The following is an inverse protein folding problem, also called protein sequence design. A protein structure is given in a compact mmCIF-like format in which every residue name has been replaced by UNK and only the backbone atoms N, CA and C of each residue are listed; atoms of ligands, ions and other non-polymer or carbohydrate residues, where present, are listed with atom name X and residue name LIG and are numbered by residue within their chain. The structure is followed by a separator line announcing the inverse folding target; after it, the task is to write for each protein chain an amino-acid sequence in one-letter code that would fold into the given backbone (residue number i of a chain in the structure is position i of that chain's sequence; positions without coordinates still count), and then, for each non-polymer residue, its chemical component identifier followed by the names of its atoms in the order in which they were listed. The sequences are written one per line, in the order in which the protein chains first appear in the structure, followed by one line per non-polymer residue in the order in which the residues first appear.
data_IF_621849744637
#
_entry.id   IF_621849744637
#
_cell.length_a   1.000
_cell.length_b   1.000
_cell.length_c   1.000
_cell.angle_alpha   90.00
_cell.angle_beta   90.00
_cell.angle_gamma   90.00
#
_symmetry.space_group_name_H-M   'P 1'
#
loop_
_entity.id
_entity.type
_entity.pdbx_description
1 polymer ?
#
# COMPACT_ATOMS: atom_id res chain seq x y z
N UNK A 1 11.38 6.39 -3.63
CA UNK A 1 10.90 6.56 -4.70
C UNK A 1 11.94 6.95 -5.89
N UNK A 2 12.77 6.67 -5.60
CA UNK A 2 14.30 6.82 -6.66
C UNK A 2 13.63 6.57 -8.27
N UNK A 3 12.58 5.23 -8.36
CA UNK A 3 12.63 4.75 -9.69
C UNK A 3 11.47 5.29 -10.39
N UNK A 4 10.47 6.51 -9.67
CA UNK A 4 9.66 7.31 -10.33
C UNK A 4 10.49 8.24 -10.40
N UNK A 5 11.26 9.05 -10.27
CA UNK A 5 12.04 10.01 -10.57
C UNK A 5 12.93 9.65 -12.10
N UNK A 6 13.37 8.48 -11.84
CA UNK A 6 14.46 8.23 -12.80
C UNK A 6 13.26 7.81 -14.22
N UNK A 7 12.25 7.53 -14.08
CA UNK A 7 11.31 7.33 -15.17
C UNK A 7 10.57 8.71 -15.60
N UNK A 8 10.43 10.01 -15.35
CA UNK A 8 10.30 11.03 -14.37
C UNK A 8 8.66 10.76 -14.66
N UNK A 9 8.72 10.05 -13.91
CA UNK A 9 7.12 9.49 -12.70
C UNK A 9 6.10 8.68 -13.99
N UNK A 10 6.54 8.57 -15.20
CA UNK A 10 5.76 7.37 -15.81
C UNK A 10 5.53 5.76 -15.34
N UNK A 11 6.64 5.48 -14.13
CA UNK A 11 6.37 4.37 -13.39
C UNK A 11 5.24 4.11 -12.55
N UNK A 12 4.72 3.46 -11.90
CA UNK A 12 4.43 2.84 -10.70
C UNK A 12 4.51 2.04 -9.97
N UNK A 13 3.24 1.31 -9.21
CA UNK A 13 3.56 0.19 -9.41
C UNK A 13 3.13 -0.72 -9.80
N UNK A 14 4.35 -2.03 -10.59
CA UNK A 14 3.68 -2.36 -11.94
C UNK A 14 3.08 -3.86 -11.86
N UNK A 15 2.62 -4.14 -10.48
CA UNK A 15 1.36 -5.04 -10.14
C UNK A 15 0.05 -4.47 -10.40
N UNK A 16 0.23 -3.55 -9.29
CA UNK A 16 -0.91 -2.43 -9.38
C UNK A 16 -1.91 -2.27 -11.05
N UNK A 17 -0.72 -1.47 -12.12
CA UNK A 17 -0.63 -1.15 -13.14
C UNK A 17 -1.66 -2.46 -13.97
N UNK A 18 -0.79 -3.67 -13.95
CA UNK A 18 -1.24 -4.53 -14.66
C UNK A 18 -2.54 -4.96 -13.86
N UNK A 19 -2.84 -5.12 -13.27
CA UNK A 19 -4.12 -5.86 -12.54
C UNK A 19 -5.31 -4.86 -12.84
N UNK A 20 -5.12 -3.97 -12.77
CA UNK A 20 -6.16 -2.84 -13.28
C UNK A 20 -6.88 -3.06 -14.69
N UNK A 21 -5.79 -3.04 -15.47
CA UNK A 21 -6.27 -3.40 -16.95
C UNK A 21 -6.90 -5.03 -17.20
N UNK A 22 -5.64 -5.94 -16.92
CA UNK A 22 -6.21 -7.03 -16.96
C UNK A 22 -7.21 -8.17 -16.09
N UNK A 23 -7.19 -7.71 -15.11
CA UNK A 23 -7.84 -8.70 -14.30
C UNK A 23 -9.13 -8.75 -14.55
N UNK A 24 -10.22 -8.03 -15.23
CA UNK A 24 -11.33 -8.07 -16.04
C UNK A 24 -11.93 -9.23 -16.65
N UNK A 25 -10.34 -9.40 -17.43
CA UNK A 25 -10.45 -10.04 -18.67
C UNK A 25 -9.93 -11.24 -18.53
N UNK A 26 -9.24 -11.88 -17.30
CA UNK A 26 -8.36 -12.71 -16.77
C UNK A 26 -8.44 -13.31 -15.48
N UNK A 27 -9.32 -14.37 -15.11
CA UNK A 27 -9.30 -15.19 -14.02
C UNK A 27 -7.68 -15.56 -13.28
N UNK A 28 -7.10 -15.87 -14.14
CA UNK A 28 -5.75 -16.31 -13.70
C UNK A 28 -4.92 -15.39 -13.11
N UNK A 29 -5.03 -13.77 -13.74
CA UNK A 29 -3.93 -12.69 -13.12
C UNK A 29 -4.87 -12.37 -12.10
N UNK A 30 -6.39 -12.24 -12.25
CA UNK A 30 -6.65 -11.94 -10.73
C UNK A 30 -6.68 -12.80 -9.62
N UNK A 31 -6.63 -13.94 -9.71
CA UNK A 31 -5.90 -14.94 -9.01
C UNK A 31 -4.48 -14.66 -8.26
N UNK A 32 -3.34 -14.50 -9.40
CA UNK A 32 -1.85 -13.62 -9.37
C UNK A 32 -2.73 -13.01 -8.39
N UNK A 33 -3.32 -11.67 -8.71
CA UNK A 33 -3.09 -10.39 -7.73
C UNK A 33 -3.56 -10.72 -6.67
N UNK A 34 -4.75 -11.07 -5.76
CA UNK A 34 -4.92 -11.73 -5.09
C UNK A 34 -4.02 -12.43 -4.03
N UNK A 35 -3.44 -13.33 -4.81
CA UNK A 35 -1.91 -14.13 -3.81
C UNK A 35 -1.17 -13.06 -3.52
N UNK A 36 -0.59 -11.84 -4.31
CA UNK A 36 0.29 -10.75 -4.64
C UNK A 36 -0.28 -9.86 -3.06
N UNK A 37 -1.48 -9.42 -3.30
CA UNK A 37 -2.00 -8.53 -2.38
C UNK A 37 -2.32 -9.72 -0.92
N UNK A 38 -2.48 -10.82 -0.79
CA UNK A 38 -2.87 -11.17 0.42
C UNK A 38 -1.06 -11.33 1.05
N UNK A 39 -0.29 -11.83 0.73
CA UNK A 39 1.22 -11.67 0.56
C UNK A 39 1.77 -10.60 1.42
N UNK A 40 1.21 -9.68 0.70
CA UNK A 40 1.89 -8.05 1.25
C UNK A 40 0.86 -7.65 2.86
N UNK A 41 -0.21 -8.05 2.85
CA UNK A 41 -0.96 -7.66 4.07
C UNK A 41 -0.82 -8.89 4.93
N UNK A 42 -0.34 -9.92 4.66
CA UNK A 42 0.22 -11.01 6.03
C UNK A 42 1.73 -10.40 6.41
N UNK A 43 2.39 -9.64 5.47
CA UNK A 43 3.61 -8.65 6.36
C UNK A 43 3.41 -7.44 6.95
N UNK A 44 2.17 -6.79 6.82
CA UNK A 44 1.59 -5.17 7.45
C UNK A 44 0.83 -5.80 8.98
N UNK A 45 0.37 -7.30 8.58
CA UNK A 45 -0.66 -7.97 9.68
C UNK A 45 0.28 -8.53 10.57
N UNK A 46 1.48 -8.80 9.79
CA UNK A 46 2.72 -9.46 11.17
C UNK A 46 3.03 -8.39 11.96
N UNK A 47 3.42 -7.38 11.12
CA UNK A 47 4.20 -6.28 11.59
C UNK A 47 3.09 -5.78 12.67
N UNK A 48 2.03 -5.31 12.66
CA UNK A 48 0.97 -4.48 13.64
C UNK A 48 0.77 -5.45 14.88
N UNK A 49 0.71 -7.16 14.34
CA UNK A 49 0.41 -8.10 15.41
C UNK A 49 1.44 -8.09 16.59
N UNK A 50 2.73 -8.24 15.63
CA UNK A 50 4.11 -8.23 16.90
C UNK A 50 4.00 -6.49 17.69
N UNK A 51 3.25 -5.65 17.32
CA UNK A 51 3.18 -4.15 18.13
C UNK A 51 1.91 -4.18 19.20
N UNK A 52 1.39 -5.29 19.23
CA UNK A 52 0.25 -5.32 20.17
C UNK A 52 -1.00 -4.54 19.61
N UNK A 53 -1.40 -4.27 18.69
CA UNK A 53 -2.48 -3.57 18.04
C UNK A 53 -3.25 -4.82 17.92
N UNK A 54 -4.73 -4.34 18.27
CA UNK A 54 -6.28 -5.67 18.67
C UNK A 54 -6.40 -6.14 17.23
N UNK A 55 -6.55 -6.99 17.40
CA UNK A 55 -6.48 -8.28 16.22
C UNK A 55 -7.86 -7.64 15.02
N UNK A 56 -9.18 -7.29 16.10
CA UNK A 56 -9.84 -6.74 14.86
C UNK A 56 -9.68 -5.91 14.26
N UNK A 57 -8.00 -4.70 14.58
CA UNK A 57 -7.79 -3.65 13.63
C UNK A 57 -6.56 -3.89 13.14
N UNK A 58 -5.97 -5.11 12.87
CA UNK A 58 -4.95 -5.57 12.50
C UNK A 58 -4.77 -5.51 10.34
N UNK A 59 -5.98 -6.03 10.42
CA UNK A 59 -6.51 -6.44 8.71
C UNK A 59 -7.11 -5.57 7.89
N UNK A 60 -7.99 -4.85 8.64
CA UNK A 60 -8.61 -3.37 8.31
C UNK A 60 -6.97 -1.95 8.24
N UNK A 61 -6.18 -2.13 9.18
CA UNK A 61 -5.12 -1.37 9.00
C UNK A 61 -4.17 -1.97 8.03
N UNK A 62 -3.73 -3.17 7.81
CA UNK A 62 -2.97 -3.12 6.67
C UNK A 62 -3.57 -3.29 5.19
N UNK A 63 -4.86 -3.20 5.45
CA UNK A 63 -5.62 -2.92 4.45
C UNK A 63 -5.46 -1.48 3.69
N UNK A 64 -5.41 -0.75 4.55
CA UNK A 64 -5.76 1.04 4.51
C UNK A 64 -3.88 1.70 4.03
N UNK A 65 -3.01 0.95 4.76
CA UNK A 65 -1.07 1.30 4.68
C UNK A 65 -1.09 0.74 2.49
N UNK A 66 -1.67 -0.31 2.17
CA UNK A 66 -1.87 -0.58 0.99
C UNK A 66 -1.98 -0.34 0.01
N UNK A 67 -3.59 0.25 0.34
CA UNK A 67 -4.64 1.30 -0.30
C UNK A 67 -3.73 2.52 -0.51
N UNK A 68 -3.37 3.06 0.54
CA UNK A 68 -2.60 4.28 0.36
C UNK A 68 -1.65 4.57 -0.42
N UNK A 69 -0.94 3.57 0.02
CA UNK A 69 0.37 3.93 -0.92
C UNK A 69 0.10 3.57 -2.28
N UNK A 70 -0.65 2.71 -2.73
CA UNK A 70 -0.85 2.29 -4.46
C UNK A 70 -1.45 3.67 -4.67
N UNK A 71 -2.49 4.32 -4.14
CA UNK A 71 -3.03 5.27 -4.49
C UNK A 71 -1.98 6.80 -4.44
N UNK A 72 -1.11 6.82 -3.81
CA UNK A 72 0.18 7.56 -3.50
C UNK A 72 0.94 7.54 -4.87
N UNK A 73 0.97 6.39 -5.57
CA UNK A 73 1.67 6.00 -6.48
C UNK A 73 1.30 6.37 -7.84
N UNK A 74 -0.04 6.28 -7.57
CA UNK A 74 -1.11 6.92 -9.04
C UNK A 74 -1.45 8.40 -8.88
N UNK A 75 -0.95 9.23 -7.72
CA UNK A 75 -0.76 10.64 -7.58
C UNK A 75 0.00 11.17 -7.84
N UNK A 76 1.60 10.34 -7.50
CA UNK A 76 2.25 10.76 -8.04
C UNK A 76 3.12 10.92 -9.38
N UNK A 77 2.00 9.78 -10.11
CA UNK A 77 2.61 9.73 -11.85
C UNK A 77 1.50 11.01 -11.83
N UNK A 78 0.25 11.37 -11.57
CA UNK A 78 -0.43 12.34 -12.30
C UNK A 78 0.15 13.86 -12.13
N UNK A 79 0.78 13.55 -11.13
CA UNK A 79 0.91 14.94 -10.67
C UNK A 79 2.79 15.47 -10.87
N UNK A 80 3.55 14.07 -11.62
CA UNK A 80 4.60 14.48 -11.83
C UNK A 80 5.97 14.45 -10.78
N UNK A 81 5.37 14.00 -9.25
CA UNK A 81 5.93 14.60 -7.85
C UNK A 81 6.17 13.57 -7.21
N UNK A 82 7.26 13.03 -6.37
CA UNK A 82 7.03 12.36 -5.82
C UNK A 82 6.18 12.66 -3.83
N UNK A 83 5.72 13.89 -4.00
CA UNK A 83 5.30 14.76 -2.99
C UNK A 83 4.51 13.96 -2.28
N UNK A 84 3.28 13.06 -3.43
CA UNK A 84 1.67 12.20 -2.73
C UNK A 84 2.45 11.41 -2.26
N UNK A 85 3.38 10.31 -2.28
CA UNK A 85 4.28 9.13 -1.65
C UNK A 85 4.67 9.80 -0.36
N UNK A 86 5.55 11.11 0.03
CA UNK A 86 5.75 11.44 1.44
C UNK A 86 4.61 11.71 2.50
N UNK A 87 3.92 12.45 1.76
CA UNK A 87 2.73 13.00 2.08
C UNK A 87 1.53 11.91 3.05
N UNK A 88 1.74 10.78 2.00
CA UNK A 88 0.60 9.40 2.26
C UNK A 88 1.42 9.28 3.55
N UNK A 89 2.40 8.83 3.54
CA UNK A 89 3.58 8.12 3.92
C UNK A 89 3.37 8.99 5.67
N UNK A 90 3.86 9.99 5.50
CA UNK A 90 3.72 10.73 7.09
C UNK A 90 2.07 10.58 7.45
N UNK A 91 1.60 10.86 6.57
CA UNK A 91 -0.10 11.00 7.47
C UNK A 91 -0.36 9.62 8.14
N UNK A 92 -0.09 8.54 6.89
CA UNK A 92 0.14 7.19 7.47
C UNK A 92 0.58 7.02 9.01
N UNK A 93 1.70 7.32 9.05
CA UNK A 93 2.93 7.66 10.07
C UNK A 93 1.75 8.07 11.44
N UNK A 94 1.00 9.24 11.17
CA UNK A 94 0.73 9.88 12.17
C UNK A 94 -0.64 9.42 12.53
N UNK A 95 -1.31 8.56 11.93
CA UNK A 95 -2.72 8.18 12.26
C UNK A 95 -2.76 6.81 12.67
N UNK A 96 -0.71 6.37 12.16
CA UNK A 96 -0.95 5.16 13.01
C UNK A 96 -0.16 5.36 14.51
N UNK A 97 0.13 6.08 14.83
CA UNK A 97 1.03 6.68 16.23
C UNK A 97 0.00 6.68 17.14
N UNK A 98 -1.41 7.52 17.12
CA UNK A 98 -2.00 7.40 17.49
C UNK A 98 -3.37 6.53 18.10
N UNK A 99 -2.80 5.36 17.33
CA UNK A 99 -3.21 4.12 17.40
C UNK A 99 -2.82 2.99 17.96
N UNK A 100 -1.48 3.00 18.47
CA UNK A 100 -0.72 2.86 19.13
C UNK A 100 -1.14 2.02 20.28
N UNK A 101 -0.76 0.47 21.01
CA UNK A 101 -1.25 0.31 22.30
C UNK A 101 -0.52 1.12 23.41
N UNK A 102 -0.43 1.85 24.71
CA UNK A 102 -0.03 2.33 25.50
C UNK A 102 0.96 1.53 25.81
N UNK A 103 2.11 1.57 25.67
CA UNK A 103 2.85 0.12 26.29
C UNK A 103 2.74 0.33 27.71
N UNK A 104 1.95 -1.03 28.60
CA UNK A 104 1.63 -1.08 29.84
C UNK A 104 3.28 -1.70 30.41
#
# INVERSE_FOLDING_TARGET
VQWLEASKFRDGCPITTTLLETTPESALIAAAGQAVFADWRRVMEGLLARHGWPDERVAPTATAIIAGLEGALMLARVQGSAQPVHDTAEALCLMLEGRLPVAR
#
